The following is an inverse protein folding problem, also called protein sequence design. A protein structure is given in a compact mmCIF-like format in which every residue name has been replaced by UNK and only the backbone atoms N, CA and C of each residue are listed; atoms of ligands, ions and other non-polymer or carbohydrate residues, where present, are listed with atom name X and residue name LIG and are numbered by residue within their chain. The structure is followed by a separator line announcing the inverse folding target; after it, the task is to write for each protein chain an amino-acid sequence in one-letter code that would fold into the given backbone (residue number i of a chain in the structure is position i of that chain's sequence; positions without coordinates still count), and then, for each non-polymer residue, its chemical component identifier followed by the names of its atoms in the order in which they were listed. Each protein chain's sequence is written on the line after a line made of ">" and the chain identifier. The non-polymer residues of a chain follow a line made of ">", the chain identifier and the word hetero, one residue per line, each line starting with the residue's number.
data_IF_037947446145
#
_entry.id   IF_037947446145
#
_cell.length_a   1.000
_cell.length_b   1.000
_cell.length_c   1.000
_cell.angle_alpha   90.00
_cell.angle_beta   90.00
_cell.angle_gamma   90.00
#
_symmetry.space_group_name_H-M   'P 1'
#
loop_
_entity.id
_entity.type
_entity.pdbx_description
1 polymer ?
#
# COMPACT_ATOMS: atom_id res chain seq x y z
N UNK A 1 6.17 -16.57 33.25
CA UNK A 1 4.59 -16.84 32.88
C UNK A 1 4.23 -18.22 31.40
N UNK A 2 4.63 -17.34 30.71
CA UNK A 2 4.70 -18.64 29.22
C UNK A 2 5.15 -19.83 29.46
N UNK A 3 6.20 -20.11 29.79
CA UNK A 3 6.97 -21.10 29.98
C UNK A 3 5.96 -21.91 31.23
N UNK A 4 5.49 -21.52 32.61
CA UNK A 4 4.75 -22.21 33.14
C UNK A 4 3.50 -22.79 32.69
N UNK A 5 2.83 -22.32 31.91
CA UNK A 5 1.97 -22.10 31.33
C UNK A 5 1.96 -23.56 30.23
N UNK A 6 3.45 -23.91 29.10
CA UNK A 6 3.90 -24.60 28.43
C UNK A 6 4.20 -26.08 29.29
N UNK A 7 4.16 -25.83 30.86
CA UNK A 7 4.73 -27.24 31.58
C UNK A 7 3.68 -27.72 31.90
N UNK A 8 2.41 -26.86 32.41
CA UNK A 8 1.29 -27.13 33.13
C UNK A 8 0.37 -27.69 31.91
N UNK A 9 0.22 -27.30 30.87
CA UNK A 9 -0.66 -27.76 29.56
C UNK A 9 0.06 -28.62 28.09
N UNK A 10 1.13 -29.33 28.22
CA UNK A 10 1.73 -29.29 26.86
C UNK A 10 1.11 -29.89 26.25
N UNK A 11 -0.01 -30.72 26.18
CA UNK A 11 -0.72 -31.35 25.02
C UNK A 11 -1.84 -30.12 24.65
N UNK A 12 -1.91 -28.83 24.96
CA UNK A 12 -2.94 -27.65 24.13
C UNK A 12 -2.42 -27.22 23.22
N UNK A 13 -3.18 -27.13 22.20
CA UNK A 13 -3.23 -26.77 21.18
C UNK A 13 -2.67 -25.00 21.11
N UNK A 14 -3.23 -24.31 21.70
CA UNK A 14 -3.28 -23.06 21.93
C UNK A 14 -2.05 -22.65 22.82
N UNK A 15 -1.48 -23.24 23.66
CA UNK A 15 -0.44 -23.40 24.57
C UNK A 15 0.89 -23.40 23.57
N UNK A 16 0.90 -24.16 22.67
CA UNK A 16 1.63 -24.66 21.20
C UNK A 16 2.23 -23.59 20.46
N UNK A 17 0.94 -22.55 20.34
CA UNK A 17 0.68 -21.29 19.45
C UNK A 17 1.81 -19.98 20.36
N UNK A 18 1.41 -20.25 21.59
CA UNK A 18 1.97 -19.05 22.54
C UNK A 18 3.61 -19.55 22.29
N UNK A 19 3.92 -20.67 22.15
CA UNK A 19 4.99 -21.26 21.98
C UNK A 19 5.69 -20.93 21.04
N UNK A 20 5.18 -20.92 19.97
CA UNK A 20 5.93 -20.83 18.37
C UNK A 20 5.97 -19.22 18.24
N UNK A 21 5.05 -18.39 18.70
CA UNK A 21 5.04 -17.37 18.89
C UNK A 21 6.84 -16.70 19.42
N UNK A 22 6.84 -17.05 20.40
CA UNK A 22 7.75 -16.94 21.49
C UNK A 22 9.12 -17.52 20.37
N UNK A 23 9.27 -18.30 19.97
CA UNK A 23 10.40 -18.95 19.19
C UNK A 23 10.57 -17.84 18.18
N UNK A 24 9.48 -17.50 17.31
CA UNK A 24 9.46 -16.93 16.42
C UNK A 24 10.27 -15.37 16.74
N UNK A 25 10.01 -14.61 17.87
CA UNK A 25 10.43 -13.57 18.84
C UNK A 25 11.87 -13.90 19.26
N UNK A 26 12.31 -15.17 19.24
CA UNK A 26 13.36 -15.67 19.79
C UNK A 26 14.18 -15.38 18.52
N UNK A 27 14.08 -15.85 17.25
CA UNK A 27 14.67 -16.07 15.69
C UNK A 27 15.03 -17.35 15.35
N UNK A 28 13.93 -18.27 16.55
CA UNK A 28 14.16 -19.79 16.54
C UNK A 28 12.92 -20.63 15.19
N UNK A 29 13.20 -19.79 14.02
CA UNK A 29 11.96 -20.21 13.28
C UNK A 29 11.73 -21.78 12.84
N UNK A 30 12.93 -22.54 12.58
CA UNK A 30 12.36 -24.08 12.52
C UNK A 30 11.67 -24.47 13.37
N UNK A 31 11.94 -24.09 15.23
CA UNK A 31 11.30 -25.03 16.33
C UNK A 31 9.97 -24.23 16.44
N UNK A 32 9.63 -23.31 15.76
CA UNK A 32 8.33 -22.63 15.95
C UNK A 32 7.41 -23.64 14.59
N UNK A 33 8.08 -23.80 13.47
CA UNK A 33 7.16 -24.54 12.66
C UNK A 33 7.31 -26.33 12.70
N UNK A 34 8.00 -26.65 13.64
CA UNK A 34 7.61 -27.36 14.20
C UNK A 34 6.72 -27.78 15.05
N UNK A 35 6.97 -27.18 16.11
CA UNK A 35 5.25 -26.98 17.19
C UNK A 35 4.08 -26.93 16.17
N UNK A 36 4.16 -25.91 14.96
CA UNK A 36 2.66 -25.71 14.37
C UNK A 36 2.43 -27.07 13.62
N UNK A 37 3.55 -27.85 13.07
CA UNK A 37 3.22 -28.99 12.37
C UNK A 37 2.57 -30.22 13.09
N UNK A 38 3.10 -30.49 14.45
CA UNK A 38 2.49 -31.09 15.35
C UNK A 38 0.88 -30.27 15.97
N UNK A 39 0.53 -29.45 15.57
CA UNK A 39 -1.34 -28.92 15.80
C UNK A 39 -1.67 -29.04 14.85
N UNK A 40 -1.36 -29.42 13.09
CA UNK A 40 -1.80 -28.94 11.97
C UNK A 40 -2.98 -30.35 12.26
N UNK A 41 -3.03 -31.59 13.00
CA UNK A 41 -4.03 -32.87 12.86
C UNK A 41 -5.47 -31.87 13.83
N UNK A 42 -5.15 -31.35 14.46
CA UNK A 42 -6.05 -30.80 15.31
C UNK A 42 -6.94 -29.58 15.29
N UNK A 43 -6.48 -29.18 14.16
CA UNK A 43 -7.14 -27.97 12.99
C UNK A 43 -8.45 -28.30 12.55
N UNK A 44 -8.68 -29.50 12.37
CA UNK A 44 -9.80 -29.98 11.05
C UNK A 44 -10.83 -29.04 11.28
N UNK A 45 -11.28 -29.41 13.17
CA UNK A 45 -12.90 -29.72 14.23
C UNK A 45 -12.77 -28.59 14.30
N UNK A 46 -12.04 -27.34 14.66
CA UNK A 46 -11.61 -26.36 15.18
C UNK A 46 -11.29 -25.21 14.15
N UNK A 47 -12.55 -24.11 13.83
CA UNK A 47 -12.23 -23.50 13.31
C UNK A 47 -11.19 -22.18 13.32
N UNK A 48 -11.11 -21.68 14.89
CA UNK A 48 -10.77 -20.86 15.50
C UNK A 48 -9.41 -21.15 15.79
N UNK A 49 -8.93 -22.30 15.65
CA UNK A 49 -7.35 -23.06 16.03
C UNK A 49 -7.25 -22.82 14.32
N UNK A 50 -7.51 -23.46 13.61
CA UNK A 50 -7.40 -23.36 12.25
C UNK A 50 -6.89 -22.03 11.24
N UNK A 51 -7.48 -21.35 12.12
CA UNK A 51 -7.39 -19.89 11.75
C UNK A 51 -5.84 -19.26 12.31
N UNK A 52 -5.85 -19.82 13.83
CA UNK A 52 -4.46 -19.23 14.16
C UNK A 52 -3.26 -19.93 14.12
N UNK A 53 -3.66 -21.27 13.59
CA UNK A 53 -2.45 -21.79 13.16
C UNK A 53 -2.00 -21.22 11.52
N UNK A 54 -3.31 -21.08 10.83
CA UNK A 54 -2.72 -20.20 9.89
C UNK A 54 -2.06 -18.89 9.77
N UNK A 55 -2.64 -18.03 10.21
CA UNK A 55 -2.00 -16.79 10.98
C UNK A 55 -0.38 -17.23 11.41
N UNK A 56 -0.05 -17.91 12.15
CA UNK A 56 1.43 -18.04 12.76
C UNK A 56 1.77 -18.87 11.56
N UNK A 57 1.94 -19.69 10.41
CA UNK A 57 2.70 -20.17 9.38
C UNK A 57 2.80 -18.94 8.49
N UNK A 58 1.44 -17.83 8.19
CA UNK A 58 2.17 -16.65 7.52
C UNK A 58 2.98 -15.77 8.05
N UNK A 59 2.77 -15.64 9.01
CA UNK A 59 3.81 -14.16 10.23
C UNK A 59 5.47 -15.36 9.88
N UNK A 60 5.18 -16.60 9.93
CA UNK A 60 6.57 -17.35 10.21
C UNK A 60 7.19 -17.05 8.04
N UNK A 61 6.42 -16.76 7.41
CA UNK A 61 6.85 -16.47 5.58
C UNK A 61 6.50 -17.94 5.57
N UNK A 62 5.76 -18.43 6.21
CA UNK A 62 5.25 -19.74 5.24
C UNK A 62 3.64 -19.43 4.32
N UNK A 63 3.19 -18.80 3.78
CA UNK A 63 2.06 -18.64 3.13
C UNK A 63 1.68 -20.34 2.63
N UNK A 64 2.57 -20.53 1.87
CA UNK A 64 1.85 -21.94 1.18
C UNK A 64 1.39 -22.92 2.32
N UNK A 65 1.63 -22.98 3.46
CA UNK A 65 1.57 -23.69 4.65
C UNK A 65 0.12 -23.32 5.33
N UNK A 66 -0.10 -22.07 5.09
CA UNK A 66 -0.88 -21.56 5.61
C UNK A 66 -2.09 -21.60 4.85
N UNK A 67 -1.95 -21.14 3.62
CA UNK A 67 -3.31 -21.86 3.19
C UNK A 67 -3.36 -23.27 2.73
N UNK A 68 -2.63 -23.94 3.14
CA UNK A 68 -2.58 -25.64 2.87
C UNK A 68 -3.86 -26.10 4.06
N UNK A 69 -3.53 -24.99 5.37
CA UNK A 69 -4.20 -25.58 6.95
C UNK A 69 -5.56 -25.45 6.52
N UNK A 70 -6.12 -23.80 5.98
CA UNK A 70 -7.29 -22.83 5.56
C UNK A 70 -8.15 -24.05 4.66
N UNK A 71 -7.36 -24.25 3.54
CA UNK A 71 -7.97 -25.05 2.79
C UNK A 71 -8.86 -26.42 3.49
N UNK A 72 -8.78 -27.21 4.33
CA UNK A 72 -9.24 -28.22 5.07
C UNK A 72 -10.44 -27.95 6.08
N UNK A 73 -11.63 -28.39 5.88
CA UNK A 73 -12.78 -28.32 6.59
C UNK A 73 -13.57 -27.44 6.10
N UNK A 74 -14.42 -26.71 7.05
CA UNK A 74 -15.76 -26.05 6.93
C UNK A 74 -14.86 -24.71 6.32
N UNK A 75 -15.53 -23.69 5.73
CA UNK A 75 -14.98 -23.03 5.00
C UNK A 75 -16.84 -21.79 5.14
N UNK A 76 -16.02 -20.53 5.59
CA UNK A 76 -17.30 -19.42 5.23
C UNK A 76 -16.03 -18.18 4.81
N UNK A 77 -17.00 -17.05 4.57
CA UNK A 77 -16.20 -15.71 3.63
C UNK A 77 -14.93 -15.39 4.77
N UNK A 78 -14.97 -15.18 5.80
CA UNK A 78 -13.32 -14.93 6.40
C UNK A 78 -12.21 -15.89 5.94
N UNK A 79 -12.84 -17.48 5.97
CA UNK A 79 -11.59 -18.59 5.70
C UNK A 79 -11.01 -18.46 4.63
N UNK A 80 -12.36 -17.63 3.43
CA UNK A 80 -12.11 -17.43 2.01
C UNK A 80 -11.47 -16.35 1.65
N UNK A 81 -11.29 -15.37 2.73
CA UNK A 81 -10.65 -14.10 2.75
C UNK A 81 -9.34 -14.37 2.69
N UNK A 82 -9.05 -14.99 3.72
CA UNK A 82 -8.03 -15.39 4.51
C UNK A 82 -6.75 -16.20 3.13
N UNK A 83 -7.92 -17.31 2.59
CA UNK A 83 -6.95 -17.72 1.48
C UNK A 83 -6.88 -16.89 0.60
N UNK A 84 -7.75 -16.20 -0.01
CA UNK A 84 -7.26 -15.62 -0.95
C UNK A 84 -6.69 -14.37 -0.67
N UNK A 85 -6.08 -13.78 -0.05
CA UNK A 85 -5.02 -12.87 0.51
C UNK A 85 -3.40 -13.30 0.20
N UNK A 86 -3.86 -14.68 1.41
CA UNK A 86 -2.38 -15.52 0.96
C UNK A 86 -1.57 -15.98 -0.11
N UNK A 87 -2.91 -16.36 -1.32
CA UNK A 87 -2.68 -17.02 -2.35
C UNK A 87 -2.05 -15.90 -3.32
N UNK A 88 -2.77 -14.53 -3.79
CA UNK A 88 -2.23 -13.35 -3.54
C UNK A 88 -0.90 -12.84 -3.41
N UNK A 89 -1.03 -12.95 -2.32
CA UNK A 89 0.12 -12.74 -1.50
C UNK A 89 1.56 -13.56 -2.07
N UNK A 90 1.27 -14.58 -2.53
CA UNK A 90 2.24 -15.62 -2.93
C UNK A 90 2.34 -15.45 -4.51
N UNK A 91 1.54 -14.58 -5.49
CA UNK A 91 1.59 -14.36 -6.78
C UNK A 91 1.01 -15.65 -7.46
N UNK A 92 0.82 -16.62 -6.89
CA UNK A 92 -0.49 -17.97 -7.35
C UNK A 92 -1.71 -17.60 -7.93
N UNK A 93 -1.92 -16.65 -9.36
CA UNK A 93 -3.05 -16.39 -10.07
C UNK A 93 -4.02 -17.54 -10.17
N UNK A 94 -3.07 -18.78 -10.81
CA UNK A 94 -3.87 -20.09 -11.22
C UNK A 94 -4.43 -20.49 -10.02
N UNK A 95 -3.88 -20.42 -8.43
CA UNK A 95 -4.82 -21.57 -7.48
C UNK A 95 -5.71 -20.28 -6.82
N UNK A 96 -5.35 -19.09 -7.32
CA UNK A 96 -6.43 -18.00 -6.62
C UNK A 96 -7.99 -17.44 -7.92
N UNK A 97 -7.75 -18.49 -9.14
CA UNK A 97 -8.51 -18.28 -10.27
C UNK A 97 -9.59 -19.56 -9.68
N UNK A 98 -9.17 -20.41 -9.57
CA UNK A 98 -9.70 -21.94 -8.96
C UNK A 98 -10.41 -21.47 -7.61
N UNK A 99 -10.15 -21.06 -7.11
CA UNK A 99 -10.66 -21.00 -5.86
C UNK A 99 -11.74 -19.51 -5.73
N UNK A 100 -11.61 -18.73 -6.46
CA UNK A 100 -12.58 -17.83 -7.61
C UNK A 100 -13.85 -18.62 -8.39
N UNK A 101 -13.58 -19.71 -8.88
CA UNK A 101 -14.09 -20.62 -9.60
C UNK A 101 -15.24 -21.64 -8.66
N UNK A 102 -14.85 -22.39 -7.65
CA UNK A 102 -14.89 -23.07 -6.44
C UNK A 102 -16.00 -21.66 -5.69
N UNK A 103 -15.51 -20.68 -5.28
CA UNK A 103 -16.62 -20.06 -4.19
C UNK A 103 -17.72 -19.12 -4.89
N UNK A 104 -17.51 -18.97 -6.57
CA UNK A 104 -18.63 -18.52 -7.13
C UNK A 104 -19.86 -20.13 -7.67
N UNK A 105 -19.66 -21.05 -7.36
CA UNK A 105 -20.23 -22.12 -7.77
C UNK A 105 -20.64 -22.64 -6.84
N UNK A 106 -20.35 -22.46 -5.80
CA UNK A 106 -21.11 -22.49 -4.45
C UNK A 106 -21.65 -21.95 -3.80
N UNK A 107 -21.89 -20.16 -4.52
CA UNK A 107 -22.58 -19.43 -4.22
C UNK A 107 -23.79 -19.03 -4.65
N UNK A 108 -24.87 -20.50 -4.45
CA UNK A 108 -26.05 -20.32 -5.16
C UNK A 108 -26.75 -18.64 -4.64
N UNK A 109 -26.55 -18.88 -4.05
CA UNK A 109 -27.28 -17.27 -3.03
C UNK A 109 -26.32 -16.51 -2.08
N UNK A 110 -25.31 -16.27 -2.81
CA UNK A 110 -23.90 -15.22 -2.31
C UNK A 110 -24.71 -14.27 -1.09
N UNK A 111 -24.10 -14.08 -0.41
CA UNK A 111 -24.34 -13.25 1.02
C UNK A 111 -23.82 -11.78 0.50
N UNK A 112 -23.78 -11.09 1.21
CA UNK A 112 -22.94 -9.32 0.62
C UNK A 112 -21.33 -9.57 1.04
N UNK A 113 -20.81 -9.98 2.10
CA UNK A 113 -19.63 -9.93 2.56
C UNK A 113 -19.17 -11.20 1.17
N UNK A 114 -19.83 -12.58 0.54
CA UNK A 114 -19.50 -13.27 -0.25
C UNK A 114 -19.48 -12.57 -1.81
N UNK A 115 -20.06 -11.85 -1.75
CA UNK A 115 -20.26 -11.09 -3.56
C UNK A 115 -18.73 -9.84 -3.18
N UNK A 116 -19.44 -9.14 -2.30
CA UNK A 116 -17.73 -8.37 -2.13
C UNK A 116 -16.64 -9.18 -2.28
N UNK A 117 -16.24 -10.31 -1.26
CA UNK A 117 -15.03 -11.04 -1.77
C UNK A 117 -14.83 -11.84 -3.07
N UNK A 118 -15.90 -11.72 -3.64
CA UNK A 118 -15.73 -12.52 -5.24
C UNK A 118 -15.59 -11.30 -5.71
N UNK A 119 -16.03 -9.94 -6.32
CA UNK A 119 -15.53 -9.01 -6.73
C UNK A 119 -13.63 -8.58 -6.32
N UNK A 120 -13.42 -8.46 -5.40
CA UNK A 120 -12.30 -8.61 -4.95
C UNK A 120 -11.09 -9.27 -5.37
N UNK A 121 -11.61 -10.52 -5.31
CA UNK A 121 -10.58 -11.69 -6.34
C UNK A 121 -10.81 -11.68 -8.02
N UNK A 122 -12.00 -11.11 -8.22
CA UNK A 122 -11.86 -10.97 -10.06
C UNK A 122 -10.87 -9.65 -9.96
N UNK A 123 -11.46 -8.76 -9.60
CA UNK A 123 -10.61 -7.08 -9.64
C UNK A 123 -8.94 -7.76 -9.81
N UNK A 124 -8.29 -8.40 -8.50
CA UNK A 124 -6.81 -8.71 -8.17
C UNK A 124 -6.43 -9.75 -9.82
N UNK A 125 -7.53 -10.75 -10.30
CA UNK A 125 -6.84 -11.21 -11.33
C UNK A 125 -6.87 -10.39 -12.65
N UNK A 126 -7.31 -9.08 -12.85
CA UNK A 126 -8.14 -8.09 -13.39
C UNK A 126 -9.03 -8.75 -14.42
N UNK A 127 -9.73 -9.51 -14.10
CA UNK A 127 -11.47 -9.70 -14.28
C UNK A 127 -12.17 -8.80 -14.22
N UNK A 128 -11.47 -7.46 -14.57
CA UNK A 128 -12.58 -5.74 -14.38
C UNK A 128 -14.32 -5.97 -14.13
N UNK A 129 -14.63 -6.28 -15.51
CA UNK A 129 -15.84 -6.95 -15.80
C UNK A 129 -16.79 -7.22 -14.95
N UNK A 130 -16.41 -8.37 -14.62
CA UNK A 130 -16.82 -9.86 -13.18
C UNK A 130 -16.85 -8.90 -12.35
N UNK A 131 -15.54 -8.40 -11.95
CA UNK A 131 -15.61 -7.68 -10.54
C UNK A 131 -16.54 -6.95 -10.37
N UNK A 132 -17.21 -5.73 -11.06
CA UNK A 132 -17.99 -5.06 -11.68
C UNK A 132 -19.51 -5.46 -11.45
N UNK A 133 -19.92 -6.92 -12.05
CA UNK A 133 -21.04 -7.46 -11.82
C UNK A 133 -21.36 -7.85 -10.17
N UNK A 134 -20.29 -8.37 -9.73
CA UNK A 134 -20.34 -8.52 -8.33
C UNK A 134 -20.46 -7.84 -7.46
N UNK A 135 -20.02 -6.34 -7.77
CA UNK A 135 -19.97 -5.53 -6.80
C UNK A 135 -21.24 -4.72 -6.57
N UNK A 136 -21.66 -4.37 -7.66
CA UNK A 136 -23.06 -4.32 -8.28
C UNK A 136 -24.08 -4.69 -7.71
N UNK A 137 -23.84 -6.22 -7.72
CA UNK A 137 -24.78 -6.96 -7.01
C UNK A 137 -24.72 -7.35 -5.43
N UNK A 138 -23.84 -6.35 -4.61
CA UNK A 138 -24.21 -6.41 -3.11
C UNK A 138 -25.62 -5.42 -2.88
N UNK A 139 -26.40 -5.78 -2.38
CA UNK A 139 -27.88 -5.17 -1.95
C UNK A 139 -27.84 -4.02 -1.47
N UNK A 140 -26.58 -4.09 0.07
CA UNK A 140 -27.15 -3.28 1.47
C UNK A 140 -26.07 -4.08 1.64
N UNK A 141 -26.43 -3.46 3.26
CA UNK A 141 -25.43 -3.52 4.51
C UNK A 141 -24.12 -2.83 4.59
N UNK A 142 -23.09 -3.58 5.44
CA UNK A 142 -21.60 -2.74 5.59
C UNK A 142 -20.97 -3.06 4.55
N UNK A 143 -21.24 -3.57 3.71
CA UNK A 143 -20.82 -3.77 2.23
C UNK A 143 -20.69 -3.10 0.85
N UNK A 144 -21.75 -1.90 1.38
CA UNK A 144 -22.48 -1.71 0.01
C UNK A 144 -21.84 -0.65 -0.53
N UNK A 145 -21.18 0.20 0.91
CA UNK A 145 -20.32 1.24 0.41
C UNK A 145 -18.79 0.78 0.01
N UNK A 146 -18.41 -0.17 0.20
CA UNK A 146 -17.41 -0.23 -0.35
C UNK A 146 -17.25 -0.98 -1.69
N UNK A 147 -18.21 -2.03 -1.77
CA UNK A 147 -18.79 -2.57 -2.97
C UNK A 147 -18.69 -1.47 -4.25
N UNK A 148 -19.74 -0.25 -3.54
CA UNK A 148 -20.06 0.94 -5.09
C UNK A 148 -18.31 1.65 -5.11
N UNK A 149 -17.71 1.87 -4.31
CA UNK A 149 -16.24 3.08 -4.42
C UNK A 149 -15.47 1.79 -5.27
N UNK A 150 -15.49 0.37 -4.98
CA UNK A 150 -14.61 -0.67 -5.76
C UNK A 150 -14.89 -0.57 -7.14
N UNK A 151 -16.63 -0.72 -7.32
CA UNK A 151 -17.06 -0.46 -9.04
C UNK A 151 -16.45 0.20 -9.75
N UNK A 152 -16.84 1.21 -8.98
CA UNK A 152 -16.10 2.94 -9.94
C UNK A 152 -14.58 2.56 -9.82
N UNK A 153 -13.77 1.89 -9.77
CA UNK A 153 -12.24 1.83 -9.74
C UNK A 153 -11.86 0.84 -10.43
N UNK A 154 -13.33 -0.41 -10.74
CA UNK A 154 -12.64 -1.46 -11.56
C UNK A 154 -13.36 -0.88 -12.98
N UNK A 155 -14.70 -0.30 -12.77
CA UNK A 155 -14.84 0.86 -14.60
C UNK A 155 -13.78 1.56 -14.99
N UNK A 156 -13.19 2.10 -13.92
CA UNK A 156 -11.91 2.78 -14.44
C UNK A 156 -11.05 1.97 -15.20
N UNK A 157 -10.22 1.19 -14.11
CA UNK A 157 -9.38 -0.21 -14.89
C UNK A 157 -9.93 -1.01 -15.86
N UNK A 158 -11.33 -1.01 -16.05
CA UNK A 158 -11.61 -1.47 -17.28
C UNK A 158 -11.39 -0.76 -18.93
N UNK A 159 -10.70 1.05 -18.01
CA UNK A 159 -11.08 1.53 -19.26
C UNK A 159 -12.50 2.30 -19.82
N UNK A 160 -13.45 2.29 -18.95
CA UNK A 160 -14.82 2.71 -18.63
C UNK A 160 -14.96 4.12 -17.63
N UNK A 161 -14.01 4.80 -18.18
CA UNK A 161 -13.68 6.27 -17.17
C UNK A 161 -14.97 7.03 -17.25
N UNK A 162 -16.32 6.97 -18.12
CA UNK A 162 -17.12 7.42 -18.33
C UNK A 162 -18.21 7.25 -17.29
N UNK A 163 -18.28 6.03 -17.25
CA UNK A 163 -19.04 4.83 -15.88
C UNK A 163 -18.64 4.85 -14.67
N UNK A 164 -17.17 5.18 -14.64
CA UNK A 164 -16.32 5.21 -13.61
C UNK A 164 -16.96 6.14 -12.70
N UNK A 165 -16.96 7.70 -13.25
CA UNK A 165 -16.96 8.86 -13.01
C UNK A 165 -18.44 9.12 -12.49
N UNK A 166 -19.77 9.03 -13.36
CA UNK A 166 -21.16 8.52 -13.46
C UNK A 166 -21.27 7.81 -11.57
N UNK A 167 -20.88 6.83 -11.73
CA UNK A 167 -20.53 6.22 -9.94
C UNK A 167 -20.10 6.49 -8.77
N UNK A 168 -18.35 7.71 -9.12
CA UNK A 168 -18.17 8.50 -7.97
C UNK A 168 -19.00 9.47 -7.33
N UNK A 169 -19.46 10.24 -9.06
CA UNK A 169 -20.67 11.36 -8.96
C UNK A 169 -21.99 10.86 -7.86
N UNK A 170 -22.24 9.77 -8.46
CA UNK A 170 -23.40 9.27 -8.11
C UNK A 170 -23.67 9.27 -5.67
N UNK A 171 -21.90 8.77 -5.77
CA UNK A 171 -21.62 9.19 -4.25
C UNK A 171 -21.19 10.04 -3.36
N UNK A 172 -20.77 10.81 -4.48
CA UNK A 172 -20.22 12.31 -3.90
C UNK A 172 -22.00 13.50 -3.25
N UNK A 173 -23.06 12.78 -4.60
CA UNK A 173 -24.14 13.62 -3.93
C UNK A 173 -25.05 12.54 -3.37
N UNK A 174 -24.51 11.59 -2.69
CA UNK A 174 -25.91 10.70 -1.66
C UNK A 174 -25.78 10.83 -0.75
N UNK A 175 -26.71 11.87 0.16
CA UNK A 175 -26.92 12.17 1.53
C UNK A 175 -27.24 10.84 2.36
N UNK A 176 -27.21 9.96 1.82
CA UNK A 176 -27.42 8.96 2.70
C UNK A 176 -26.57 8.14 3.07
N UNK A 177 -25.25 8.49 2.56
CA UNK A 177 -23.74 7.84 2.72
C UNK A 177 -22.78 8.79 3.57
N UNK A 178 -22.00 7.95 4.70
CA UNK A 178 -21.24 8.65 5.01
C UNK A 178 -20.48 9.97 4.86
N UNK A 179 -19.79 11.07 5.06
CA UNK A 179 -18.94 11.68 5.10
C UNK A 179 -17.71 11.05 4.58
N UNK A 180 -17.35 10.01 5.00
CA UNK A 180 -16.09 9.19 5.22
C UNK A 180 -16.07 8.61 3.54
N UNK A 181 -17.42 8.02 3.45
CA UNK A 181 -17.21 7.61 1.83
C UNK A 181 -17.63 8.47 0.66
N UNK A 182 -17.83 9.33 1.11
CA UNK A 182 -17.99 10.70 -0.07
C UNK A 182 -16.73 11.31 0.14
N UNK A 183 -15.92 11.51 0.95
CA UNK A 183 -14.94 12.21 1.03
C UNK A 183 -13.68 11.32 -0.08
N UNK A 184 -13.90 9.90 -0.01
CA UNK A 184 -13.36 8.97 -0.51
C UNK A 184 -13.65 8.78 -1.99
N UNK A 185 -15.02 8.86 -2.18
CA UNK A 185 -15.61 9.15 -3.76
C UNK A 185 -14.48 10.04 -4.32
N UNK A 186 -14.67 11.32 -3.64
CA UNK A 186 -13.37 12.76 -4.25
C UNK A 186 -12.28 12.04 -4.61
N UNK A 187 -11.66 11.59 -3.98
CA UNK A 187 -10.34 10.83 -3.90
C UNK A 187 -10.12 10.12 -5.03
N UNK A 188 -11.37 8.99 -5.14
CA UNK A 188 -11.20 8.22 -6.35
C UNK A 188 -11.38 8.80 -7.51
N UNK A 189 -11.98 10.15 -7.55
CA UNK A 189 -12.50 10.74 -8.91
C UNK A 189 -11.13 11.91 -9.02
N UNK A 190 -10.61 11.96 -8.02
CA UNK A 190 -8.49 12.43 -8.72
C UNK A 190 -7.67 11.47 -9.17
N UNK A 191 -8.14 10.20 -8.54
CA UNK A 191 -7.55 8.81 -8.84
C UNK A 191 -7.79 8.71 -10.95
N UNK A 192 -9.14 8.75 -10.78
CA UNK A 192 -9.21 8.25 -12.10
C UNK A 192 -8.77 9.45 -13.31
N UNK A 193 -9.20 10.95 -12.70
CA UNK A 193 -8.65 11.93 -13.68
C UNK A 193 -7.01 11.68 -13.92
N UNK A 194 -6.18 11.38 -12.68
CA UNK A 194 -4.75 11.73 -13.47
C UNK A 194 -4.59 10.68 -14.11
N UNK A 195 -5.25 9.41 -13.90
CA UNK A 195 -4.86 7.93 -14.35
C UNK A 195 -5.21 8.19 -15.98
N UNK A 196 -6.29 9.15 -16.37
CA UNK A 196 -6.82 9.01 -17.97
C UNK A 196 -5.75 10.48 -18.14
N UNK A 197 -4.71 11.40 -17.34
CA UNK A 197 -3.91 12.09 -17.91
C UNK A 197 -4.86 13.96 -17.78
N UNK A 198 -5.99 13.36 -17.11
CA UNK A 198 -6.87 14.80 -17.11
C UNK A 198 -6.49 15.47 -16.02
N UNK A 199 -5.43 16.69 -15.87
CA UNK A 199 -4.61 16.74 -14.43
C UNK A 199 -6.08 18.38 -14.65
N UNK A 200 -6.61 18.75 -15.57
CA UNK A 200 -7.61 19.94 -14.95
C UNK A 200 -8.89 19.28 -14.01
N UNK A 201 -9.14 18.04 -14.33
CA UNK A 201 -10.36 17.73 -14.04
C UNK A 201 -10.08 16.76 -12.29
N UNK A 202 -8.79 16.40 -12.16
CA UNK A 202 -7.60 15.92 -11.45
C UNK A 202 -8.33 16.88 -9.98
N UNK A 203 -8.04 18.23 -9.79
CA UNK A 203 -7.56 19.40 -9.77
C UNK A 203 -9.49 19.79 -9.31
N UNK A 204 -9.94 19.74 -9.74
CA UNK A 204 -11.61 20.02 -10.02
C UNK A 204 -11.90 19.52 -9.42
N UNK A 205 -12.09 17.90 -9.06
CA UNK A 205 -12.06 17.46 -8.11
C UNK A 205 -11.96 17.55 -6.71
N UNK A 206 -10.63 17.45 -6.76
CA UNK A 206 -9.86 17.94 -5.39
C UNK A 206 -10.25 19.02 -4.40
N UNK A 207 -10.48 19.84 -5.66
CA UNK A 207 -10.80 21.76 -5.18
C UNK A 207 -12.92 21.45 -4.99
N UNK A 208 -13.65 20.96 -5.50
CA UNK A 208 -14.99 20.02 -4.88
C UNK A 208 -15.26 19.70 -3.43
N UNK A 209 -13.80 18.13 -3.63
CA UNK A 209 -13.83 18.17 -2.19
C UNK A 209 -13.27 18.56 -1.00
N UNK A 210 -12.49 19.82 -1.04
CA UNK A 210 -12.26 20.42 -0.49
C UNK A 210 -13.31 21.92 0.06
N UNK A 211 -14.25 21.95 -1.50
CA UNK A 211 -15.02 23.05 -0.83
C UNK A 211 -16.19 22.16 0.25
N UNK A 212 -16.40 20.79 0.05
CA UNK A 212 -17.60 20.11 0.62
C UNK A 212 -16.92 19.80 2.46
N UNK A 213 -15.60 19.81 2.16
CA UNK A 213 -14.57 19.10 3.71
C UNK A 213 -13.57 19.76 3.86
N UNK A 214 -13.48 21.12 4.34
CA UNK A 214 -12.62 22.25 4.13
C UNK A 214 -10.72 22.05 4.62
N UNK A 215 -11.09 21.20 5.68
CA UNK A 215 -10.36 20.80 6.48
C UNK A 215 -9.52 19.30 6.38
N UNK A 216 -9.81 18.17 5.24
CA UNK A 216 -9.81 16.95 5.22
C UNK A 216 -8.16 17.11 4.75
N UNK A 217 -7.71 16.25 5.44
CA UNK A 217 -6.34 16.51 5.63
C UNK A 217 -5.95 15.26 3.91
N UNK A 218 -6.55 14.39 3.54
CA UNK A 218 -6.05 12.95 2.57
C UNK A 218 -6.38 14.25 1.48
N UNK A 219 -7.51 15.10 1.05
CA UNK A 219 -7.82 15.94 -0.01
C UNK A 219 -6.80 16.48 0.13
N UNK A 220 -6.51 17.63 0.74
CA UNK A 220 -5.26 18.39 0.68
C UNK A 220 -3.88 18.05 0.74
N UNK A 221 -3.77 16.69 1.11
CA UNK A 221 -2.35 16.15 0.60
C UNK A 221 -2.16 15.37 -1.02
N UNK A 222 -3.41 14.88 -1.60
CA UNK A 222 -3.81 14.28 -2.91
C UNK A 222 -3.59 15.79 -3.97
N UNK A 223 -4.30 17.00 -3.32
CA UNK A 223 -4.34 18.32 -4.45
C UNK A 223 -2.59 18.72 -3.95
N UNK A 224 -2.03 18.63 -2.84
CA UNK A 224 -0.30 19.19 -3.02
C UNK A 224 0.04 18.63 -4.09
N UNK A 225 0.04 16.94 -4.18
CA UNK A 225 0.84 15.92 -5.15
C UNK A 225 0.45 16.41 -6.18
N UNK A 226 -1.00 16.79 -6.39
CA UNK A 226 -1.06 16.98 -7.83
C UNK A 226 -0.54 18.63 -8.16
N UNK A 227 -0.72 19.59 -7.57
CA UNK A 227 0.11 20.40 -7.69
C UNK A 227 1.42 20.52 -7.99
N UNK A 228 2.61 19.67 -7.22
CA UNK A 228 3.58 19.27 -7.56
C UNK A 228 4.05 18.45 -8.85
N UNK A 229 2.79 17.93 -9.21
CA UNK A 229 3.13 17.03 -10.70
C UNK A 229 3.03 17.76 -11.50
N UNK A 230 2.68 19.03 -11.14
CA UNK A 230 2.31 20.78 -12.49
C UNK A 230 2.91 21.71 -12.24
N UNK A 231 4.05 21.38 -11.30
CA UNK A 231 5.56 22.33 -11.31
C UNK A 231 5.05 23.47 -10.02
N UNK A 232 3.80 23.42 -9.92
CA UNK A 232 2.78 24.82 -8.86
C UNK A 232 3.39 24.32 -7.51
N UNK A 233 4.94 24.77 -7.19
CA UNK A 233 5.19 24.51 -5.95
C UNK A 233 4.24 25.31 -4.64
N UNK A 234 4.12 25.98 -4.92
CA UNK A 234 3.54 27.72 -4.29
C UNK A 234 2.04 26.96 -3.56
N UNK A 235 1.38 26.76 -4.44
CA UNK A 235 0.16 25.82 -4.66
C UNK A 235 0.21 24.46 -3.42
N UNK A 236 1.52 23.87 -3.89
CA UNK A 236 2.17 22.69 -2.67
C UNK A 236 2.26 22.55 -1.77
N UNK A 237 2.97 23.74 -1.65
CA UNK A 237 3.64 24.29 -0.12
C UNK A 237 2.22 24.43 0.62
N UNK A 238 0.95 25.36 0.15
CA UNK A 238 0.40 26.24 1.07
C UNK A 238 -0.42 24.72 1.35
N UNK A 239 -1.14 23.88 0.65
CA UNK A 239 -2.12 22.36 1.18
C UNK A 239 -0.75 21.78 2.21
N UNK A 240 0.39 21.18 1.82
CA UNK A 240 1.05 20.58 2.84
C UNK A 240 1.38 21.37 4.48
N UNK A 241 1.42 22.93 4.03
CA UNK A 241 0.98 23.96 5.22
C UNK A 241 0.27 23.59 6.05
N UNK A 242 -0.86 23.69 5.77
CA UNK A 242 -2.24 23.64 6.27
C UNK A 242 -2.86 22.56 7.10
N UNK A 243 -2.17 21.39 6.59
CA UNK A 243 -2.13 19.83 7.05
C UNK A 243 -1.01 20.39 8.04
N UNK A 244 -0.15 20.46 8.48
CA UNK A 244 0.67 20.94 9.80
C UNK A 244 0.49 21.20 10.00
N UNK A 245 -0.49 22.82 9.81
CA UNK A 245 -1.47 23.62 11.00
C UNK A 245 -2.41 22.99 12.00
N UNK A 246 -3.07 21.77 11.53
CA UNK A 246 -3.67 21.01 12.57
C UNK A 246 -2.85 19.70 12.76
N UNK A 247 -2.12 19.38 12.40
CA UNK A 247 -1.46 17.60 12.72
C UNK A 247 -0.17 18.11 12.22
N UNK A 248 0.64 18.91 13.38
CA UNK A 248 2.34 19.37 12.79
C UNK A 248 2.95 18.02 12.62
N UNK A 249 2.94 16.91 13.43
CA UNK A 249 3.60 15.57 13.55
C UNK A 249 3.06 14.37 12.39
N UNK A 250 2.58 15.26 11.30
CA UNK A 250 2.00 14.46 10.22
C UNK A 250 2.92 13.45 9.23
N UNK A 251 3.05 12.47 9.29
CA UNK A 251 4.69 12.42 9.05
C UNK A 251 4.87 12.58 7.27
N UNK A 252 3.66 11.68 6.74
CA UNK A 252 3.68 11.96 5.36
C UNK A 252 3.59 13.41 4.53
N UNK A 253 3.05 15.08 5.87
CA UNK A 253 3.02 15.97 4.75
C UNK A 253 4.24 16.69 5.20
N UNK A 254 4.95 16.07 6.60
CA UNK A 254 6.55 16.82 7.07
C UNK A 254 7.54 16.17 5.29
N UNK A 255 7.51 14.90 5.53
CA UNK A 255 8.50 14.16 4.25
C UNK A 255 7.86 14.69 3.00
N UNK A 256 6.88 14.82 2.38
CA UNK A 256 6.35 15.53 0.99
C UNK A 256 6.66 17.19 1.23
N UNK A 257 6.12 17.70 2.25
CA UNK A 257 6.92 19.16 2.26
C UNK A 257 8.62 19.34 2.21
N UNK A 258 8.90 18.60 2.39
CA UNK A 258 11.17 18.57 3.08
C UNK A 258 11.07 18.17 1.63
N UNK A 259 10.65 17.03 0.82
CA UNK A 259 11.21 16.83 -0.27
C UNK A 259 10.93 17.90 -1.29
N UNK A 260 9.84 18.11 -1.26
CA UNK A 260 9.33 19.43 -2.65
C UNK A 260 10.56 20.75 -2.06
N UNK A 261 10.68 21.12 -0.84
CA UNK A 261 11.75 22.12 -0.58
C UNK A 261 12.71 21.52 -1.25
N UNK A 262 13.55 21.23 -0.91
CA UNK A 262 14.45 20.25 -1.21
C UNK A 262 14.95 20.46 -2.55
N UNK A 263 14.03 19.77 -2.95
CA UNK A 263 14.02 18.69 -4.60
C UNK A 263 13.86 20.05 -5.85
N UNK A 264 12.95 21.05 -5.59
CA UNK A 264 12.54 22.38 -6.26
C UNK A 264 12.78 23.76 -5.92
N UNK A 265 13.76 23.60 -4.49
CA UNK A 265 13.92 25.24 -4.22
C UNK A 265 15.29 25.11 -3.59
N UNK A 266 15.63 25.82 -3.05
CA UNK A 266 16.80 26.63 -2.20
C UNK A 266 16.84 26.02 -0.78
N UNK A 267 15.79 25.96 -0.23
CA UNK A 267 15.49 26.11 1.37
C UNK A 267 15.41 24.61 1.95
N UNK A 268 16.52 24.21 1.91
CA UNK A 268 17.74 22.89 1.51
C UNK A 268 17.07 22.31 3.57
N UNK A 269 17.81 23.96 4.11
CA UNK A 269 18.22 23.81 5.62
C UNK A 269 16.35 23.31 6.58
N UNK A 270 15.72 23.80 6.12
CA UNK A 270 14.04 23.70 6.58
C UNK A 270 13.39 22.28 5.86
N UNK A 271 13.81 22.39 4.43
CA UNK A 271 13.92 20.94 4.26
C UNK A 271 14.33 19.68 4.96
N UNK A 272 15.47 20.38 5.52
CA UNK A 272 16.13 19.09 6.48
C UNK A 272 15.64 18.68 7.97
N UNK A 273 14.70 20.19 8.03
CA UNK A 273 14.17 20.09 9.52
C UNK A 273 12.74 19.43 9.30
N UNK A 274 12.09 19.48 8.39
CA UNK A 274 11.04 18.78 8.06
C UNK A 274 11.39 17.11 8.07
N UNK A 275 12.44 16.65 7.30
CA UNK A 275 12.44 15.46 6.81
C UNK A 275 12.83 14.73 8.23
N UNK A 276 13.79 15.78 9.15
CA UNK A 276 14.33 14.99 10.12
C UNK A 276 13.46 14.30 11.00
N UNK A 277 12.45 15.43 11.28
CA UNK A 277 11.19 15.17 12.10
C UNK A 277 10.66 13.54 11.65
N UNK A 278 10.15 13.70 10.32
CA UNK A 278 9.44 12.47 9.59
C UNK A 278 10.32 11.11 10.09
N UNK A 279 11.53 11.18 9.92
CA UNK A 279 12.46 10.03 9.66
C UNK A 279 12.96 9.86 11.27
N UNK A 280 12.24 10.71 12.54
CA UNK A 280 12.73 10.57 14.22
C UNK A 280 11.25 9.51 14.21
N UNK A 281 9.99 10.01 13.66
CA UNK A 281 9.17 9.04 13.58
C UNK A 281 8.95 7.46 13.07
N UNK A 282 9.33 7.63 11.80
CA UNK A 282 9.40 6.36 10.75
C UNK A 282 10.80 5.76 10.48
N UNK A 283 11.75 5.69 11.16
CA UNK A 283 13.46 5.14 10.83
C UNK A 283 13.69 4.74 9.61
N UNK A 284 12.39 3.29 9.50
CA UNK A 284 12.94 2.41 8.37
C UNK A 284 12.02 2.79 7.20
N UNK A 285 11.12 3.83 7.24
CA UNK A 285 10.07 4.30 5.72
C UNK A 285 11.54 4.58 4.73
N UNK A 286 11.13 3.56 3.88
CA UNK A 286 12.39 3.77 2.71
C UNK A 286 12.21 5.03 1.62
N UNK A 287 11.06 5.92 1.79
CA UNK A 287 10.68 7.06 1.00
C UNK A 287 11.71 8.10 1.81
N UNK A 288 11.22 8.13 2.85
CA UNK A 288 11.85 8.96 4.01
C UNK A 288 13.39 9.11 4.38
N UNK A 289 13.99 7.77 4.21
CA UNK A 289 15.30 7.63 4.57
C UNK A 289 15.87 8.50 2.85
N UNK A 290 15.35 8.42 2.34
CA UNK A 290 15.32 8.65 0.50
C UNK A 290 15.63 10.32 0.67
N UNK A 291 14.46 10.94 0.74
CA UNK A 291 14.18 12.20 1.08
C UNK A 291 15.42 13.17 2.16
N UNK A 292 15.48 12.22 3.06
CA UNK A 292 16.89 12.69 3.80
C UNK A 292 18.13 12.54 3.21
N UNK A 293 18.31 11.73 2.55
CA UNK A 293 19.44 11.50 1.58
C UNK A 293 19.45 12.61 0.15
N UNK A 294 18.83 12.58 0.08
CA UNK A 294 18.21 13.64 -0.96
C UNK A 294 18.15 14.94 -0.58
N UNK A 295 18.04 15.70 0.54
CA UNK A 295 18.26 16.89 0.96
C UNK A 295 19.67 16.86 1.48
N UNK A 296 20.69 16.18 2.35
CA UNK A 296 21.63 15.88 2.47
C UNK A 296 23.06 16.36 1.22
N UNK A 297 22.63 15.45 0.10
CA UNK A 297 22.93 15.99 -1.30
C UNK A 297 22.64 17.55 -1.68
N UNK A 298 21.48 17.70 -1.58
CA UNK A 298 21.41 19.62 -1.81
C UNK A 298 22.41 20.19 -0.90
N UNK A 299 22.54 19.94 0.55
CA UNK A 299 23.49 20.50 1.11
C UNK A 299 24.90 20.27 0.79
N UNK A 300 25.46 19.52 0.02
CA UNK A 300 26.93 19.17 -0.47
C UNK A 300 27.33 18.53 0.16
N UNK A 301 26.48 17.43 1.19
CA UNK A 301 27.30 15.96 1.88
C UNK A 301 26.68 15.34 0.94
N UNK A 302 27.76 14.78 0.41
CA UNK A 302 27.55 13.87 -0.91
C UNK A 302 28.04 12.26 0.29
N UNK A 303 29.15 12.57 0.62
CA UNK A 303 29.13 11.31 1.50
C UNK A 303 27.86 11.10 2.45
N UNK A 304 27.35 11.70 3.37
CA UNK A 304 26.65 10.80 4.17
C UNK A 304 25.33 11.13 3.49
N UNK A 305 24.56 11.43 2.13
CA UNK A 305 23.99 11.47 1.26
C UNK A 305 23.75 9.65 0.56
N UNK A 306 25.02 9.03 0.07
CA UNK A 306 25.36 8.30 -0.36
C UNK A 306 24.90 7.10 0.63
N UNK A 307 25.41 7.00 1.84
CA UNK A 307 24.91 6.40 3.09
C UNK A 307 23.22 5.94 3.39
N UNK A 308 22.90 7.46 3.40
CA UNK A 308 21.61 7.11 3.75
C UNK A 308 20.61 6.42 2.64
N UNK A 309 20.77 7.05 1.01
CA UNK A 309 20.52 6.73 -0.32
C UNK A 309 20.70 5.39 -0.57
N UNK A 310 21.51 4.59 -0.03
CA UNK A 310 21.91 3.23 0.23
C UNK A 310 21.06 2.70 0.86
N UNK A 311 21.02 3.04 2.34
CA UNK A 311 20.15 2.17 3.38
C UNK A 311 18.49 2.26 2.47
N UNK A 312 18.22 3.47 2.09
CA UNK A 312 16.66 3.56 1.24
C UNK A 312 16.72 2.21 0.28
N UNK A 313 17.76 2.29 -0.95
CA UNK A 313 17.72 1.38 -1.33
C UNK A 313 17.87 -0.19 -0.60
N UNK A 314 18.34 -0.64 0.08
CA UNK A 314 17.90 -1.40 1.13
C UNK A 314 16.44 -2.01 1.13
N UNK A 315 16.00 -0.72 1.81
CA UNK A 315 14.33 -0.95 2.19
C UNK A 315 13.89 -1.23 1.34
N UNK A 316 13.45 -0.31 -0.02
CA UNK A 316 13.09 -0.77 -1.02
C UNK A 316 13.47 -0.28 -2.27
N UNK A 317 13.55 -1.46 -3.24
CA UNK A 317 13.56 -1.54 -4.51
C UNK A 317 12.79 -0.26 -5.57
N UNK A 318 12.64 1.05 -5.26
CA UNK A 318 12.40 1.72 -5.99
C UNK A 318 13.14 2.45 -6.94
N UNK A 319 12.15 2.99 -8.29
CA UNK A 319 12.96 3.47 -9.80
C UNK A 319 14.07 4.97 -9.05
N UNK A 320 13.03 5.65 -8.38
CA UNK A 320 13.48 7.25 -7.65
C UNK A 320 14.65 7.20 -6.72
N UNK A 321 14.56 5.95 -5.85
CA UNK A 321 15.61 6.47 -4.77
C UNK A 321 16.60 5.49 -5.72
N UNK A 322 16.63 4.48 -6.35
CA UNK A 322 17.87 4.05 -7.61
C UNK A 322 18.60 5.19 -8.56
N UNK A 323 17.71 6.03 -8.49
CA UNK A 323 18.42 7.26 -9.79
C UNK A 323 18.71 8.18 -8.79
N UNK A 324 18.51 8.79 -7.52
CA UNK A 324 18.96 9.42 -6.69
C UNK A 324 20.81 8.94 -6.12
N UNK A 325 20.63 7.76 -5.89
CA UNK A 325 21.72 7.15 -5.32
C UNK A 325 22.50 7.02 -6.68
N UNK A 326 22.71 6.74 -8.05
CA UNK A 326 22.95 7.66 -9.11
C UNK A 326 23.67 8.83 -9.23
N UNK A 327 22.72 9.25 -9.33
CA UNK A 327 23.34 10.61 -9.25
C UNK A 327 24.20 11.10 -8.45
N UNK A 328 24.15 10.95 -6.85
CA UNK A 328 24.95 10.94 -5.93
C UNK A 328 26.32 10.62 -6.31
N UNK A 329 26.47 9.02 -6.46
CA UNK A 329 27.53 8.49 -7.24
C UNK A 329 28.18 9.20 -8.49
N UNK A 330 27.17 9.42 -9.01
CA UNK A 330 27.90 10.57 -10.25
C UNK A 330 29.05 11.36 -9.68
N UNK A 331 28.32 12.27 -8.95
CA UNK A 331 28.82 13.85 -8.58
C UNK A 331 30.29 13.61 -7.73
N UNK A 332 30.18 11.48 -6.81
CA UNK A 332 31.40 11.67 -6.16
C UNK A 332 32.37 10.77 -7.39
N UNK A 333 32.48 11.07 -8.26
CA UNK A 333 33.30 10.33 -9.59
C UNK A 333 33.26 8.87 -9.43
N UNK A 334 31.91 8.12 -9.03
CA UNK A 334 32.27 6.80 -9.31
C UNK A 334 31.12 6.54 -10.17
N UNK A 335 31.51 6.74 -11.69
CA UNK A 335 30.75 6.43 -12.79
C UNK A 335 30.17 5.02 -13.12
N UNK A 336 31.33 4.30 -13.04
CA UNK A 336 30.45 2.64 -13.43
C UNK A 336 29.32 2.45 -12.33
N UNK A 337 29.50 2.74 -10.99
CA UNK A 337 28.10 1.87 -10.05
C UNK A 337 27.37 2.77 -10.34
N UNK A 338 27.44 4.26 -10.86
CA UNK A 338 26.43 5.18 -10.68
C UNK A 338 25.38 4.68 -12.26
N UNK A 339 26.05 4.29 -13.47
CA UNK A 339 25.71 3.93 -14.73
C UNK A 339 24.73 2.36 -13.94
N UNK A 340 25.03 1.51 -13.51
CA UNK A 340 24.77 -0.34 -12.62
C UNK A 340 23.29 0.65 -12.33
N UNK A 341 23.51 1.81 -11.25
CA UNK A 341 21.67 2.67 -10.72
C UNK A 341 21.24 2.89 -11.59
N UNK A 342 21.22 3.65 -12.44
CA UNK A 342 20.36 4.48 -13.68
C UNK A 342 19.67 3.34 -14.81
N UNK A 343 20.54 2.00 -15.11
CA UNK A 343 20.46 0.78 -15.24
C UNK A 343 19.40 0.27 -14.67
N UNK A 344 19.21 -0.14 -12.79
CA UNK A 344 18.17 -0.28 -12.44
C UNK A 344 17.15 1.05 -12.24
N UNK A 345 17.41 1.86 -12.19
CA UNK A 345 15.99 2.39 -12.20
C UNK A 345 14.95 2.59 -13.70
N UNK A 346 16.47 2.20 -14.52
CA UNK A 346 15.08 2.41 -16.09
C UNK A 346 14.57 1.36 -16.41
N UNK A 347 14.97 -0.01 -15.45
CA UNK A 347 14.68 -1.40 -15.42
C UNK A 347 13.28 -1.27 -15.18
N UNK A 348 13.45 -0.60 -13.44
CA UNK A 348 12.22 -0.34 -12.82
C UNK A 348 11.02 0.35 -13.59
N UNK A 349 11.72 1.76 -13.59
CA UNK A 349 10.41 2.35 -14.22
C UNK A 349 11.40 3.79 -15.37
N UNK A 350 11.48 3.31 -16.82
CA UNK A 350 12.01 3.49 -17.63
C UNK A 350 12.09 5.33 -17.73
N UNK A 351 10.13 5.94 -17.40
CA UNK A 351 10.34 7.11 -17.46
C UNK A 351 9.65 7.98 -16.25
N UNK A 352 10.53 7.09 -15.45
CA UNK A 352 10.58 7.95 -13.63
C UNK A 352 11.65 9.38 -14.18
N UNK A 353 10.56 10.61 -13.23
CA UNK A 353 11.48 11.74 -13.31
C UNK A 353 12.57 12.01 -12.66
N UNK A 354 12.92 11.73 -11.77
CA UNK A 354 14.20 11.81 -11.31
C UNK A 354 15.33 10.76 -12.15
N UNK A 355 15.38 9.87 -13.11
CA UNK A 355 15.72 9.27 -14.13
C UNK A 355 16.31 9.98 -14.91
N UNK A 356 15.18 10.43 -15.73
CA UNK A 356 15.11 11.34 -16.77
C UNK A 356 16.17 12.88 -16.54
N UNK A 357 15.87 13.83 -15.45
CA UNK A 357 16.41 14.26 -14.49
C UNK A 357 17.35 14.25 -15.02
N UNK A 358 18.18 13.06 -14.15
CA UNK A 358 20.06 12.81 -13.92
C UNK A 358 20.30 12.53 -15.35
N UNK A 359 19.78 11.92 -16.50
CA UNK A 359 20.27 11.46 -17.69
C UNK A 359 20.42 12.91 -18.49
N UNK A 360 19.68 13.81 -18.13
CA UNK A 360 19.88 14.96 -19.18
C UNK A 360 20.97 15.78 -18.52
N UNK A 361 21.18 16.08 -17.11
CA UNK A 361 21.86 17.03 -16.10
C UNK A 361 23.48 16.06 -16.36
N UNK A 362 23.63 14.90 -16.80
CA UNK A 362 25.14 14.14 -16.63
C UNK A 362 25.44 13.43 -17.71
N UNK A 363 24.72 12.80 -19.34
CA UNK A 363 24.60 12.20 -20.33
C UNK A 363 25.41 10.78 -19.51
N UNK A 364 25.20 10.01 -19.01
CA UNK A 364 25.71 9.12 -18.26
C UNK A 364 26.29 8.04 -19.16
#
# INVERSE_FOLDING_TARGET
>A
MIDEVVKRFPEEPRVALLRASQLQQAGQTDQALSLLHGVEPKTRQDPDLRNAVAIAYDSLGQPAAAERVLAVGPQDVQTWGMRASLLAKQGDKAALSNLYNELSRQAAKPDPAQRLLLGKIAEYLKRYPEAVNWYHSVPGGDELNEARLRAANAQGLAGRQSLALDEVHAIQSDASVDDDVRRDAYLLEAELRQRADDLPGEIDALARGLAAYPDENGLLYARALAWERRDDIARAEADLRKILVTEPENVPALNALGYTLADRTGRYQEALELIDRARVAEPDNAAIVDSYGWVLYRLGRNADALVQLRRAWTLAKDPEIAAHVGEVLWVLGKHDEARHFFEEAARLDPENRALLRAREKFNP
#
